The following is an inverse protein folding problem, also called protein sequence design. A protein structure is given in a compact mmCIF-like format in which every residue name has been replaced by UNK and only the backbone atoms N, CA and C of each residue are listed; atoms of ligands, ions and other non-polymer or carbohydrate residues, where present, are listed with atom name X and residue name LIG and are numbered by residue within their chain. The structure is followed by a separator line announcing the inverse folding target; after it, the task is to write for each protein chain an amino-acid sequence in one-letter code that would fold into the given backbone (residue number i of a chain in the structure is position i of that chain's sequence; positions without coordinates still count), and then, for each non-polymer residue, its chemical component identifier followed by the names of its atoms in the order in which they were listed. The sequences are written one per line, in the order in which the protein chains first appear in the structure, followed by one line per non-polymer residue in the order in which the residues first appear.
data_IF_219836022165
#
_entry.id   IF_219836022165
#
_cell.length_a   1.000
_cell.length_b   1.000
_cell.length_c   1.000
_cell.angle_alpha   90.00
_cell.angle_beta   90.00
_cell.angle_gamma   90.00
#
_symmetry.space_group_name_H-M   'P 1'
#
loop_
_entity.id
_entity.type
_entity.pdbx_description
1 polymer ?
#
# COMPACT_ATOMS: atom_id res chain seq x y z
N UNK A 1 6.58 -17.69 -13.13
CA UNK A 1 5.22 -17.47 -12.78
C UNK A 1 4.85 -17.67 -11.00
N UNK A 2 4.61 -16.57 -10.72
CA UNK A 2 4.50 -16.52 -9.11
C UNK A 2 3.33 -16.69 -8.67
N UNK A 3 2.68 -17.93 -8.28
CA UNK A 3 1.72 -18.46 -7.82
C UNK A 3 1.38 -17.73 -6.34
N UNK A 4 1.05 -16.39 -6.70
CA UNK A 4 0.71 -15.84 -5.28
C UNK A 4 -0.63 -15.64 -5.02
N UNK A 5 -0.80 -15.81 -3.78
CA UNK A 5 -2.12 -15.99 -2.93
C UNK A 5 -3.67 -15.44 -3.39
N UNK A 6 -3.44 -14.62 -4.65
CA UNK A 6 -4.25 -14.16 -5.85
C UNK A 6 -4.86 -15.25 -6.65
N UNK A 7 -3.63 -15.80 -7.33
CA UNK A 7 -4.30 -17.22 -7.98
C UNK A 7 -4.83 -18.34 -7.49
N UNK A 8 -4.33 -18.80 -6.34
CA UNK A 8 -4.81 -20.00 -5.27
C UNK A 8 -6.61 -19.95 -5.33
N UNK A 9 -7.02 -18.10 -4.62
CA UNK A 9 -8.05 -17.34 -4.53
C UNK A 9 -8.83 -17.75 -5.58
N UNK A 10 -8.39 -17.21 -6.94
CA UNK A 10 -9.10 -17.41 -8.56
C UNK A 10 -9.42 -19.10 -8.84
N UNK A 11 -8.63 -19.54 -8.38
CA UNK A 11 -8.44 -21.19 -8.72
C UNK A 11 -9.54 -22.01 -7.75
N UNK A 12 -9.36 -21.49 -6.30
CA UNK A 12 -10.71 -21.76 -5.06
C UNK A 12 -11.76 -21.55 -5.88
N UNK A 13 -12.14 -20.33 -6.35
CA UNK A 13 -13.33 -19.87 -6.46
C UNK A 13 -14.25 -20.61 -7.75
N UNK A 14 -13.10 -20.83 -8.94
CA UNK A 14 -13.45 -21.54 -10.12
C UNK A 14 -13.29 -22.72 -9.66
N UNK A 15 -12.96 -23.27 -9.05
CA UNK A 15 -13.48 -25.12 -8.68
C UNK A 15 -14.29 -25.19 -7.54
N UNK A 16 -14.57 -24.56 -6.95
CA UNK A 16 -15.98 -24.63 -6.18
C UNK A 16 -16.89 -23.79 -6.76
N UNK A 17 -16.97 -23.09 -7.68
CA UNK A 17 -18.44 -22.25 -8.74
C UNK A 17 -18.31 -23.67 -9.36
N UNK A 18 -17.69 -24.25 -10.32
CA UNK A 18 -17.95 -25.81 -11.09
C UNK A 18 -18.58 -26.66 -10.25
N UNK A 19 -17.96 -27.22 -9.52
CA UNK A 19 -18.47 -27.87 -8.85
C UNK A 19 -20.13 -27.87 -7.96
N UNK A 20 -20.40 -26.76 -7.09
CA UNK A 20 -21.68 -26.25 -6.97
C UNK A 20 -22.19 -26.07 -8.66
N UNK A 21 -22.03 -25.04 -9.32
CA UNK A 21 -22.79 -25.37 -10.52
C UNK A 21 -22.95 -26.05 -11.18
N UNK A 22 -22.01 -26.90 -11.56
CA UNK A 22 -22.02 -28.34 -12.22
C UNK A 22 -23.39 -29.24 -11.95
N UNK A 23 -23.17 -29.29 -10.35
CA UNK A 23 -23.75 -30.24 -9.48
C UNK A 23 -25.46 -29.93 -9.73
N UNK A 24 -25.63 -28.49 -9.60
CA UNK A 24 -26.62 -27.52 -9.48
C UNK A 24 -27.63 -28.17 -11.21
N UNK A 25 -26.49 -27.95 -12.47
CA UNK A 25 -27.17 -27.68 -13.65
C UNK A 25 -27.53 -29.53 -13.80
N UNK A 26 -26.80 -30.32 -13.60
CA UNK A 26 -27.11 -31.87 -13.91
C UNK A 26 -28.63 -32.46 -13.31
N UNK A 27 -28.68 -31.33 -11.58
CA UNK A 27 -30.37 -31.75 -11.27
C UNK A 27 -31.41 -31.09 -11.84
N UNK A 28 -30.74 -29.88 -12.59
CA UNK A 28 -31.91 -29.38 -13.46
C UNK A 28 -32.11 -30.37 -14.48
N UNK A 29 -31.20 -30.52 -15.19
CA UNK A 29 -31.40 -31.09 -16.46
C UNK A 29 -32.11 -32.89 -16.16
N UNK A 30 -31.95 -33.24 -15.26
CA UNK A 30 -32.70 -34.43 -14.67
C UNK A 30 -34.03 -34.15 -14.61
N UNK A 31 -34.30 -33.39 -14.22
CA UNK A 31 -35.70 -32.54 -12.86
C UNK A 31 -35.71 -33.27 -11.27
N UNK A 32 -34.65 -33.52 -10.99
CA UNK A 32 -34.55 -33.59 -9.88
C UNK A 32 -34.01 -32.43 -8.64
N UNK A 33 -35.39 -33.05 -7.66
CA UNK A 33 -35.13 -32.19 -6.84
C UNK A 33 -33.58 -31.69 -5.68
N UNK A 34 -33.33 -30.72 -5.23
CA UNK A 34 -32.19 -30.91 -4.44
C UNK A 34 -32.16 -31.63 -3.54
N UNK A 35 -31.56 -32.48 -3.20
CA UNK A 35 -31.61 -33.42 -2.39
C UNK A 35 -30.50 -32.87 -1.03
N UNK A 36 -31.13 -32.06 -0.59
CA UNK A 36 -30.41 -31.10 0.78
C UNK A 36 -29.42 -32.56 1.72
N UNK A 37 -30.40 -33.15 2.15
CA UNK A 37 -29.83 -34.75 3.20
C UNK A 37 -28.78 -35.80 2.64
N UNK A 38 -28.80 -35.75 1.39
CA UNK A 38 -27.85 -36.77 0.40
C UNK A 38 -26.99 -36.27 -0.51
N UNK A 39 -26.99 -35.07 -0.25
CA UNK A 39 -25.07 -33.97 -1.05
C UNK A 39 -24.46 -34.31 -1.06
N UNK A 40 -23.86 -34.86 -1.83
CA UNK A 40 -22.41 -35.13 -1.83
C UNK A 40 -21.51 -34.23 -1.14
N UNK A 41 -20.64 -34.92 -0.49
CA UNK A 41 -19.67 -34.41 0.57
C UNK A 41 -19.14 -33.14 -0.44
N UNK A 42 -18.55 -33.28 -1.02
CA UNK A 42 -17.71 -32.21 -1.88
C UNK A 42 -18.37 -31.43 -2.65
N UNK A 43 -19.93 -31.61 -2.96
CA UNK A 43 -20.81 -30.23 -3.34
C UNK A 43 -21.53 -29.45 -2.06
N UNK A 44 -21.17 -29.75 -0.79
CA UNK A 44 -22.00 -29.21 0.17
C UNK A 44 -20.23 -28.50 0.51
N UNK A 45 -19.35 -29.12 0.52
CA UNK A 45 -18.06 -27.90 0.67
C UNK A 45 -18.24 -26.58 -0.16
N UNK A 46 -18.19 -27.24 -0.97
CA UNK A 46 -17.93 -26.31 -2.41
C UNK A 46 -18.95 -25.35 -2.18
N UNK A 47 -20.67 -25.42 -1.85
CA UNK A 47 -21.74 -24.76 -1.59
C UNK A 47 -21.21 -23.60 -0.72
N UNK A 48 -20.44 -24.21 0.64
CA UNK A 48 -20.49 -23.64 1.94
C UNK A 48 -19.14 -22.51 1.68
N UNK A 49 -18.44 -23.13 0.79
CA UNK A 49 -17.07 -22.21 0.57
C UNK A 49 -16.82 -21.55 -0.35
N UNK A 50 -17.65 -21.18 -1.09
CA UNK A 50 -17.96 -20.66 -2.91
C UNK A 50 -18.23 -19.32 -2.17
N UNK A 51 -19.62 -19.03 -1.85
CA UNK A 51 -19.86 -17.65 -1.66
C UNK A 51 -18.70 -16.73 -0.40
N UNK A 52 -18.50 -17.43 0.83
CA UNK A 52 -16.97 -17.01 1.17
C UNK A 52 -15.80 -16.68 0.05
N UNK A 53 -14.89 -17.57 -0.67
CA UNK A 53 -14.14 -17.57 -1.02
C UNK A 53 -14.54 -16.32 -1.91
N UNK A 54 -15.51 -16.43 -2.99
CA UNK A 54 -16.07 -15.19 -3.92
C UNK A 54 -16.10 -13.94 -3.15
N UNK A 55 -16.43 -13.92 -1.86
CA UNK A 55 -16.62 -12.58 -1.19
C UNK A 55 -14.94 -12.24 -1.12
N UNK A 56 -14.12 -13.16 -0.80
CA UNK A 56 -12.66 -12.55 -0.66
C UNK A 56 -11.85 -12.07 -1.37
N UNK A 57 -12.59 -12.62 -2.71
CA UNK A 57 -11.85 -12.41 -4.00
C UNK A 57 -12.16 -11.12 -4.25
N UNK A 58 -13.69 -10.99 -4.66
CA UNK A 58 -13.99 -9.81 -5.14
C UNK A 58 -13.41 -8.20 -3.89
N UNK A 59 -13.36 -8.83 -2.50
CA UNK A 59 -13.21 -7.34 -1.57
C UNK A 59 -11.64 -7.96 -1.97
N UNK A 60 -10.49 -8.33 -2.06
CA UNK A 60 -9.20 -8.31 -2.38
C UNK A 60 -8.92 -8.11 -3.94
N UNK A 61 -9.60 -8.41 -4.60
CA UNK A 61 -9.38 -7.94 -6.50
C UNK A 61 -10.13 -6.43 -6.16
N UNK A 62 -10.88 -6.18 -5.47
CA UNK A 62 -11.53 -4.66 -6.10
C UNK A 62 -11.12 -3.73 -4.92
N UNK A 63 -11.79 -4.21 -3.35
CA UNK A 63 -12.10 -3.09 -2.41
C UNK A 63 -10.37 -2.60 -1.54
N UNK A 64 -9.73 -3.88 -1.35
CA UNK A 64 -8.49 -3.35 -0.34
C UNK A 64 -7.52 -4.64 -0.44
N UNK A 65 -6.08 -4.25 -0.52
CA UNK A 65 -5.30 -5.31 -0.15
C UNK A 65 -4.62 -4.24 1.42
N UNK A 66 -4.23 -6.12 2.28
CA UNK A 66 -3.35 -5.43 3.49
C UNK A 66 -1.94 -5.40 2.84
N UNK A 67 -0.99 -5.00 3.72
CA UNK A 67 0.31 -4.73 3.45
C UNK A 67 0.45 -5.05 4.70
N UNK A 68 1.90 -5.42 5.13
CA UNK A 68 2.58 -5.18 6.50
C UNK A 68 3.52 -4.88 5.97
N UNK A 69 4.11 -3.39 7.21
CA UNK A 69 5.42 -2.78 6.78
C UNK A 69 6.49 -3.56 7.13
N UNK A 70 7.63 -3.69 6.48
CA UNK A 70 8.75 -4.31 7.10
C UNK A 70 9.44 -3.43 7.51
N UNK A 71 9.66 -2.49 7.14
CA UNK A 71 10.73 -1.30 7.11
C UNK A 71 10.48 -0.20 7.53
N UNK A 72 11.43 0.98 8.04
CA UNK A 72 11.02 1.97 9.04
C UNK A 72 11.33 3.20 8.13
N UNK A 73 11.37 2.95 6.87
CA UNK A 73 11.55 4.12 6.22
C UNK A 73 10.29 4.94 5.48
N UNK A 74 9.13 4.94 6.43
CA UNK A 74 7.74 5.44 6.40
C UNK A 74 7.57 6.20 7.92
N UNK A 75 8.62 5.83 8.46
CA UNK A 75 8.22 6.88 10.32
C UNK A 75 8.65 8.18 10.24
N UNK A 76 7.86 8.92 11.05
CA UNK A 76 6.96 8.19 12.05
C UNK A 76 5.65 7.83 11.88
N UNK A 77 5.14 8.07 10.74
CA UNK A 77 4.20 7.70 10.07
C UNK A 77 3.77 6.32 10.25
N UNK A 78 4.31 5.58 9.55
CA UNK A 78 4.25 4.33 8.92
C UNK A 78 5.80 3.52 10.53
N UNK A 79 5.36 2.65 11.31
CA UNK A 79 6.18 1.87 12.31
C UNK A 79 6.29 0.70 11.18
N UNK A 80 7.69 0.05 11.91
CA UNK A 80 7.87 -1.65 11.19
C UNK A 80 6.47 -2.04 12.22
N UNK A 81 5.88 -3.47 11.29
CA UNK A 81 4.89 -4.06 12.27
C UNK A 81 3.69 -3.67 12.27
N UNK A 82 3.38 -2.22 11.32
CA UNK A 82 1.98 -1.87 11.09
C UNK A 82 1.63 -2.70 9.78
N UNK A 83 0.35 -2.85 9.86
CA UNK A 83 -0.58 -3.65 8.96
C UNK A 83 -1.67 -2.71 8.30
N UNK A 84 -1.54 -2.13 7.20
CA UNK A 84 -2.55 -1.21 6.58
C UNK A 84 -3.27 -1.87 5.64
N UNK A 85 -4.37 -1.16 4.97
CA UNK A 85 -5.04 -1.25 3.89
C UNK A 85 -5.10 -0.18 2.74
N UNK A 86 -5.01 -0.57 2.17
CA UNK A 86 -4.11 -0.19 0.87
C UNK A 86 -5.56 -0.03 -0.77
N UNK A 87 -6.32 1.04 -0.52
CA UNK A 87 -7.05 0.86 -1.87
C UNK A 87 -6.49 1.32 -3.22
N UNK A 88 -7.26 0.25 -3.77
CA UNK A 88 -6.39 -0.29 -5.09
C UNK A 88 -7.41 0.92 -6.19
N UNK A 89 -8.77 0.77 -6.06
CA UNK A 89 -9.45 2.43 -6.62
C UNK A 89 -8.78 3.13 -7.12
N UNK A 90 -8.43 4.25 -5.87
CA UNK A 90 -8.35 5.03 -5.90
C UNK A 90 -7.39 5.49 -7.44
N UNK A 91 -6.87 4.70 -7.97
CA UNK A 91 -6.00 4.81 -9.48
C UNK A 91 -6.15 4.48 -10.60
N UNK A 92 -7.48 3.80 -10.64
CA UNK A 92 -8.11 3.32 -11.52
C UNK A 92 -8.36 2.19 -11.13
N UNK A 93 -9.35 0.99 -12.13
CA UNK A 93 -9.62 -0.48 -12.04
C UNK A 93 -8.67 -0.88 -12.58
N UNK A 94 -7.87 -1.99 -12.04
CA UNK A 94 -6.69 -2.66 -12.71
C UNK A 94 -7.58 -4.16 -12.88
N UNK A 95 -6.85 -5.44 -14.11
CA UNK A 95 -7.04 -6.29 -14.07
C UNK A 95 -6.47 -7.60 -12.67
N UNK A 96 -7.05 -8.40 -12.11
CA UNK A 96 -6.74 -8.96 -11.01
C UNK A 96 -5.69 -10.38 -12.11
N UNK A 97 -4.47 -10.25 -11.98
CA UNK A 97 -3.18 -10.83 -12.40
C UNK A 97 -2.75 -10.24 -13.55
N UNK A 98 -3.23 -10.16 -14.52
CA UNK A 98 -2.68 -9.46 -15.65
C UNK A 98 -2.46 -7.68 -14.96
N UNK A 99 -3.11 -6.98 -13.95
CA UNK A 99 -2.48 -5.50 -13.97
C UNK A 99 -2.80 -4.68 -14.90
N UNK A 100 -3.35 -5.04 -15.90
CA UNK A 100 -4.11 -4.08 -17.07
C UNK A 100 -5.55 -2.78 -16.58
N UNK A 101 -4.42 -1.22 -16.07
CA UNK A 101 -5.77 -0.71 -16.54
C UNK A 101 -6.79 -0.83 -17.14
N UNK A 102 -8.45 -0.45 -16.80
CA UNK A 102 -9.39 -0.77 -17.24
C UNK A 102 -10.18 0.67 -17.45
N UNK A 103 -10.34 0.99 -16.38
CA UNK A 103 -11.12 2.19 -15.69
C UNK A 103 -10.14 3.47 -14.82
N UNK A 104 -9.76 4.43 -15.82
CA UNK A 104 -9.23 5.77 -15.14
C UNK A 104 -10.21 6.47 -14.61
N UNK A 105 -9.59 6.24 -13.36
CA UNK A 105 -10.82 7.23 -11.84
C UNK A 105 -9.95 8.73 -11.67
N UNK A 106 -8.88 8.37 -10.50
CA UNK A 106 -8.23 9.67 -9.98
C UNK A 106 -6.60 9.42 -10.16
N UNK A 107 -5.71 10.88 -10.25
CA UNK A 107 -4.71 10.67 -10.18
C UNK A 107 -3.95 10.94 -8.86
N UNK A 108 -2.96 10.22 -8.61
CA UNK A 108 -2.16 10.55 -7.06
C UNK A 108 -1.95 11.98 -6.77
N UNK A 109 -2.39 12.66 -5.67
CA UNK A 109 -1.69 13.64 -4.95
C UNK A 109 -0.67 13.72 -4.51
N UNK A 110 -0.32 15.30 -4.73
CA UNK A 110 0.77 15.14 -3.55
C UNK A 110 0.31 15.11 -2.00
N UNK A 111 1.36 14.31 -1.37
CA UNK A 111 0.91 13.92 0.01
C UNK A 111 0.71 12.32 0.10
N UNK A 112 -0.32 12.16 -0.92
CA UNK A 112 -0.36 10.38 -0.86
C UNK A 112 0.06 9.60 -0.57
N UNK A 113 -0.05 8.98 0.49
CA UNK A 113 0.96 7.36 0.80
C UNK A 113 0.75 6.55 -0.12
N UNK A 114 1.27 6.21 -1.06
CA UNK A 114 1.66 5.10 -2.24
C UNK A 114 2.13 3.89 -2.31
N UNK A 115 1.26 2.85 -2.58
CA UNK A 115 2.06 1.29 -2.48
C UNK A 115 2.71 1.34 -4.02
N UNK A 116 3.42 0.80 -4.48
CA UNK A 116 4.15 0.70 -5.78
C UNK A 116 4.96 0.11 -5.74
N UNK A 117 4.90 -1.14 -6.87
CA UNK A 117 6.33 -1.81 -7.47
C UNK A 117 7.76 -1.21 -7.95
N UNK A 118 8.58 -1.69 -6.84
CA UNK A 118 9.62 -0.77 -7.51
C UNK A 118 10.15 -0.51 -8.63
N UNK A 119 10.92 0.11 -9.28
CA UNK A 119 10.86 0.13 -10.82
C UNK A 119 12.11 -0.50 -11.14
N UNK A 120 12.78 -0.45 -9.99
CA UNK A 120 14.35 -1.34 -10.70
C UNK A 120 14.13 -2.88 -10.54
N UNK A 121 13.02 -3.60 -9.52
CA UNK A 121 12.90 -4.75 -9.62
C UNK A 121 11.30 -4.74 -8.68
N UNK A 122 10.64 -5.16 -9.62
CA UNK A 122 9.12 -5.20 -10.33
C UNK A 122 8.01 -6.27 -9.24
N UNK A 123 8.69 -6.83 -8.31
CA UNK A 123 8.52 -8.02 -7.68
C UNK A 123 8.57 -7.59 -6.53
N UNK A 124 9.12 -6.47 -6.17
CA UNK A 124 8.93 -6.14 -4.60
C UNK A 124 8.11 -4.98 -5.26
N UNK A 125 7.13 -4.43 -3.93
CA UNK A 125 6.54 -3.64 -3.59
C UNK A 125 7.42 -2.42 -2.36
N UNK A 126 7.28 -1.48 -3.06
CA UNK A 126 7.43 -0.44 -1.69
C UNK A 126 6.05 0.73 -1.33
N UNK A 127 6.61 1.67 -0.26
CA UNK A 127 5.61 2.29 0.08
C UNK A 127 6.50 3.67 0.44
N UNK A 128 5.81 4.85 0.13
CA UNK A 128 6.19 6.32 0.18
C UNK A 128 5.29 6.52 -0.43
N UNK A 129 5.81 8.23 0.16
CA UNK A 129 4.74 9.55 0.56
C UNK A 129 5.24 10.41 -1.40
N UNK A 130 3.86 10.37 -1.84
CA UNK A 130 3.96 11.36 -3.27
C UNK A 130 4.45 12.34 -2.88
N UNK A 131 6.10 13.38 -3.42
CA UNK A 131 6.25 14.49 -3.21
C UNK A 131 6.10 15.38 -4.69
N UNK A 132 6.52 14.69 -5.76
CA UNK A 132 6.18 15.33 -6.85
C UNK A 132 5.40 14.77 -7.99
N UNK A 133 4.46 15.54 -8.73
CA UNK A 133 3.22 15.15 -9.75
C UNK A 133 4.44 15.45 -10.62
N UNK A 134 4.06 14.67 -11.56
CA UNK A 134 3.99 14.93 -13.39
C UNK A 134 4.38 16.63 -13.55
N UNK A 135 5.46 16.86 -14.26
CA UNK A 135 5.63 18.62 -14.56
C UNK A 135 6.20 19.39 -13.48
N UNK A 136 6.56 18.76 -12.24
CA UNK A 136 7.06 19.48 -10.92
C UNK A 136 8.47 19.36 -11.31
N UNK A 137 9.07 20.38 -10.46
CA UNK A 137 10.29 20.67 -10.37
C UNK A 137 10.58 20.77 -9.05
N UNK A 138 11.32 19.39 -8.38
CA UNK A 138 11.59 19.32 -6.89
C UNK A 138 13.14 19.17 -6.82
N UNK A 139 13.37 20.40 -6.14
CA UNK A 139 14.65 20.38 -5.05
C UNK A 139 14.43 19.94 -4.17
N UNK A 140 16.00 19.22 -3.63
CA UNK A 140 15.85 18.95 -2.19
C UNK A 140 17.43 19.51 -1.65
N UNK A 141 17.50 19.86 -1.00
CA UNK A 141 18.92 21.31 -0.02
C UNK A 141 18.47 21.29 1.24
N UNK A 142 19.80 21.41 1.66
CA UNK A 142 20.41 21.13 3.18
C UNK A 142 18.52 20.63 4.20
N UNK A 143 18.15 19.84 3.53
CA UNK A 143 16.81 18.62 3.86
C UNK A 143 15.45 19.07 3.74
N UNK A 144 15.48 20.90 2.79
CA UNK A 144 14.56 20.78 2.70
C UNK A 144 13.83 20.79 1.66
N UNK A 145 12.94 20.59 1.42
CA UNK A 145 12.17 20.18 -0.11
C UNK A 145 11.77 21.48 -0.44
N UNK A 146 12.20 21.66 -1.87
CA UNK A 146 11.99 23.24 -3.13
C UNK A 146 10.47 22.38 -3.76
N UNK A 147 9.28 22.44 -4.29
CA UNK A 147 8.38 22.24 -5.12
C UNK A 147 8.64 23.81 -6.02
N UNK A 148 8.98 22.79 -7.16
CA UNK A 148 9.08 24.95 -8.35
C UNK A 148 8.93 26.00 -7.95
N UNK A 149 10.58 25.56 -7.03
CA UNK A 149 11.44 26.64 -6.64
C UNK A 149 10.60 27.25 -4.94
N UNK A 150 9.07 27.08 -4.66
CA UNK A 150 9.08 27.12 -3.52
C UNK A 150 9.56 26.44 -2.49
N UNK A 151 10.22 26.31 -1.48
CA UNK A 151 10.63 25.93 0.00
C UNK A 151 9.46 25.72 0.55
N UNK A 152 9.04 23.83 1.10
CA UNK A 152 8.38 23.57 2.11
C UNK A 152 8.76 23.92 3.30
N UNK A 153 7.29 24.62 3.98
CA UNK A 153 7.86 25.02 5.26
C UNK A 153 7.76 23.76 6.32
N UNK A 154 9.16 23.79 7.36
CA UNK A 154 8.96 22.75 8.16
C UNK A 154 9.16 23.47 9.78
N UNK A 155 8.58 22.85 10.81
CA UNK A 155 8.27 23.35 12.00
C UNK A 155 8.90 22.00 12.99
N UNK A 156 10.17 22.27 14.22
CA UNK A 156 10.63 21.58 14.91
C UNK A 156 9.12 21.34 15.89
N UNK A 157 9.30 19.75 15.65
CA UNK A 157 8.36 19.35 16.98
C UNK A 157 9.48 18.43 18.06
N UNK A 158 10.59 18.84 18.22
CA UNK A 158 11.66 18.62 18.94
C UNK A 158 12.42 16.83 18.60
N UNK A 159 12.92 16.62 19.56
CA UNK A 159 13.68 15.14 19.09
C UNK A 159 12.35 14.05 19.37
N UNK A 160 12.70 13.46 18.37
CA UNK A 160 11.45 11.87 18.21
C UNK A 160 12.30 11.11 19.53
N UNK A 161 11.31 11.06 19.93
CA UNK A 161 11.22 9.99 21.45
C UNK A 161 10.10 8.89 20.88
N UNK A 162 10.99 7.31 19.98
CA UNK A 162 10.09 6.43 19.62
C UNK A 162 9.63 5.26 21.02
N UNK A 163 8.49 4.60 20.85
CA UNK A 163 8.45 3.71 21.12
C UNK A 163 8.77 2.17 20.77
N UNK A 164 8.11 0.82 21.49
CA UNK A 164 8.42 -0.21 20.45
C UNK A 164 9.38 0.12 19.27
N UNK A 165 8.81 -0.57 18.26
CA UNK A 165 9.52 -0.40 16.95
C UNK A 165 10.06 1.20 16.28
N UNK A 166 9.58 2.06 16.84
CA UNK A 166 10.12 3.26 16.87
C UNK A 166 11.68 3.73 17.09
N UNK A 167 11.63 2.66 18.51
CA UNK A 167 12.66 3.30 19.47
C UNK A 167 14.54 3.51 19.23
N UNK A 168 14.43 2.33 17.72
CA UNK A 168 15.93 2.50 16.80
C UNK A 168 15.83 3.90 16.30
N UNK A 169 15.03 5.04 16.00
CA UNK A 169 15.12 6.47 15.63
C UNK A 169 15.13 7.02 16.69
N UNK A 170 15.31 7.00 18.11
CA UNK A 170 15.36 7.97 19.09
C UNK A 170 16.59 9.07 19.15
N UNK A 171 16.17 10.14 19.16
CA UNK A 171 16.89 11.61 19.23
C UNK A 171 17.07 11.74 17.80
N UNK A 172 16.55 11.03 16.62
CA UNK A 172 16.28 12.35 15.61
C UNK A 172 15.30 13.27 15.61
N UNK A 173 15.44 13.91 14.87
CA UNK A 173 14.70 15.49 14.70
C UNK A 173 13.59 15.64 14.26
N UNK A 174 12.46 15.75 14.77
CA UNK A 174 10.96 15.29 14.36
C UNK A 174 10.41 16.99 13.83
N UNK A 175 10.14 16.67 12.68
CA UNK A 175 9.51 17.74 11.88
C UNK A 175 7.94 18.18 11.40
N UNK A 176 7.40 18.67 11.54
CA UNK A 176 5.86 18.89 11.10
C UNK A 176 5.86 19.12 9.66
N UNK A 177 6.43 18.70 8.26
CA UNK A 177 6.41 19.64 6.92
C UNK A 177 4.35 19.72 6.75
N UNK A 178 4.89 20.84 5.78
CA UNK A 178 3.72 21.22 5.46
C UNK A 178 3.38 20.89 3.44
N UNK A 179 3.15 20.16 3.15
CA UNK A 179 3.76 20.02 1.70
C UNK A 179 2.18 20.33 1.25
N UNK A 180 2.37 21.95 0.59
CA UNK A 180 1.47 22.61 -0.17
C UNK A 180 -0.13 22.27 0.44
N UNK A 181 -0.39 22.37 1.84
CA UNK A 181 -1.76 21.96 2.95
C UNK A 181 -2.21 20.77 3.04
N UNK A 182 -1.25 19.56 3.15
CA UNK A 182 -0.78 18.26 3.37
C UNK A 182 0.06 18.54 4.48
N UNK A 183 -0.01 18.48 5.72
CA UNK A 183 0.52 18.38 7.01
C UNK A 183 1.21 16.57 7.16
N UNK A 184 2.50 16.94 7.25
CA UNK A 184 2.60 15.37 7.75
C UNK A 184 4.13 15.22 8.71
N UNK A 185 4.30 14.37 9.24
CA UNK A 185 5.44 14.00 10.34
C UNK A 185 6.93 13.49 9.58
N UNK A 186 7.70 13.77 9.54
CA UNK A 186 9.38 13.71 9.13
C UNK A 186 10.12 13.53 10.40
N UNK A 187 10.99 12.43 9.94
CA UNK A 187 12.02 12.37 10.52
C UNK A 187 13.58 12.76 10.11
N UNK A 188 14.50 13.26 10.87
CA UNK A 188 16.02 13.76 10.35
C UNK A 188 16.74 13.37 10.96
N UNK A 189 18.05 12.99 10.76
CA UNK A 189 19.34 12.86 11.57
C UNK A 189 20.01 13.75 11.24
N UNK A 190 20.35 14.40 12.36
CA UNK A 190 21.34 15.68 12.05
C UNK A 190 22.81 15.15 11.70
N UNK A 191 23.71 15.45 11.13
CA UNK A 191 25.26 14.90 10.69
C UNK A 191 25.20 14.13 9.48
N UNK A 192 24.31 13.47 9.21
CA UNK A 192 23.59 12.57 7.53
C UNK A 192 23.75 13.52 6.37
N UNK A 193 24.93 13.61 5.80
CA UNK A 193 24.69 13.92 4.68
C UNK A 193 23.74 13.14 3.59
N UNK A 194 23.06 14.19 2.89
CA UNK A 194 22.09 13.19 2.05
C UNK A 194 22.33 13.91 0.64
N UNK A 195 21.55 13.47 -0.65
CA UNK A 195 21.56 13.61 -1.98
C UNK A 195 21.10 15.40 -1.96
N UNK A 196 21.72 15.95 -2.84
CA UNK A 196 21.37 17.71 -3.26
C UNK A 196 21.56 17.62 -4.37
N UNK A 197 19.73 17.63 -5.33
CA UNK A 197 19.66 17.28 -6.31
C UNK A 197 18.50 18.31 -6.85
N UNK A 198 18.25 18.69 -8.14
CA UNK A 198 16.74 18.79 -8.61
C UNK A 198 16.10 17.74 -9.55
N UNK A 199 15.25 17.45 -9.39
CA UNK A 199 14.42 16.57 -10.27
C UNK A 199 13.32 17.58 -11.29
N UNK A 200 13.50 17.50 -11.95
CA UNK A 200 12.15 17.43 -13.20
C UNK A 200 11.27 16.34 -13.38
N UNK A 201 10.07 15.71 -12.78
CA UNK A 201 9.07 15.33 -13.07
C UNK A 201 8.89 14.59 -13.88
N UNK A 202 8.78 13.96 -14.74
CA UNK A 202 8.32 13.44 -16.24
C UNK A 202 6.81 13.36 -16.21
N UNK A 203 6.09 13.25 -17.63
CA UNK A 203 4.93 12.84 -17.63
C UNK A 203 4.78 11.83 -17.02
N UNK A 204 3.39 11.23 -16.47
CA UNK A 204 3.22 10.19 -15.80
C UNK A 204 3.78 9.26 -15.48
N UNK A 205 4.72 10.43 -14.48
CA UNK A 205 5.57 9.86 -13.58
C UNK A 205 5.61 10.49 -12.28
N UNK A 206 6.22 10.35 -10.97
CA UNK A 206 5.73 10.86 -9.91
C UNK A 206 7.44 10.72 -9.02
N UNK A 207 7.60 11.77 -8.66
CA UNK A 207 8.84 11.65 -7.46
C UNK A 207 8.47 11.52 -6.26
N UNK A 208 9.06 10.12 -5.18
CA UNK A 208 8.32 10.07 -4.23
C UNK A 208 9.63 10.28 -3.18
N UNK A 209 8.81 9.67 -1.68
CA UNK A 209 10.02 9.99 -0.45
C UNK A 209 9.70 9.19 0.30
N UNK A 210 10.30 8.51 1.73
CA UNK A 210 9.88 8.38 2.79
C UNK A 210 9.66 9.36 3.82
N UNK A 211 8.88 9.22 4.85
CA UNK A 211 9.05 9.82 5.61
C UNK A 211 10.04 9.87 6.65
N UNK A 212 11.02 8.95 6.68
CA UNK A 212 12.03 9.09 7.50
C UNK A 212 13.49 9.67 6.78
N UNK A 213 13.61 10.72 6.42
CA UNK A 213 14.35 11.25 5.54
C UNK A 213 15.27 10.53 4.88
N UNK A 214 16.10 10.48 6.23
CA UNK A 214 17.78 10.21 6.24
C UNK A 214 17.81 8.25 6.36
N UNK A 215 16.68 7.48 6.45
CA UNK A 215 16.84 6.04 6.41
C UNK A 215 15.71 5.44 5.19
N UNK A 216 15.70 6.33 3.99
CA UNK A 216 14.90 5.56 3.02
C UNK A 216 15.29 5.82 1.76
N UNK A 217 15.61 4.52 1.24
CA UNK A 217 15.34 4.61 -0.40
C UNK A 217 14.32 4.67 -1.28
N UNK A 218 14.65 6.15 -1.58
CA UNK A 218 13.47 6.41 -2.59
C UNK A 218 13.88 7.24 -4.01
N UNK A 219 12.95 8.52 -4.63
CA UNK A 219 13.21 8.93 -5.81
C UNK A 219 14.79 9.56 -5.87
N UNK A 220 15.09 10.58 -4.90
CA UNK A 220 16.90 10.71 -4.59
C UNK A 220 17.63 9.61 -4.77
N UNK A 221 17.43 8.39 -4.77
CA UNK A 221 18.35 7.46 -4.86
C UNK A 221 18.24 6.88 -6.61
N UNK A 222 16.78 6.43 -6.90
CA UNK A 222 16.96 5.68 -8.04
C UNK A 222 15.83 6.30 -9.37
N UNK A 223 14.97 7.40 -8.84
CA UNK A 223 14.71 7.96 -10.04
C UNK A 223 13.09 8.39 -9.38
N UNK A 224 12.33 8.28 -10.99
CA UNK A 224 10.59 8.08 -10.49
C UNK A 224 9.54 7.42 -10.83
N UNK A 225 8.59 7.12 -10.38
CA UNK A 225 7.54 6.19 -10.10
C UNK A 225 7.24 6.01 -11.42
N UNK A 226 6.59 4.97 -12.54
CA UNK A 226 5.92 5.34 -13.43
C UNK A 226 4.47 4.95 -12.88
N UNK A 227 3.09 5.59 -13.57
CA UNK A 227 2.46 5.49 -12.76
C UNK A 227 1.42 4.18 -13.50
N UNK A 228 2.07 3.37 -14.25
CA UNK A 228 1.61 1.47 -14.59
C UNK A 228 2.07 0.78 -12.87
N UNK A 229 3.59 1.64 -12.10
CA UNK A 229 3.94 0.58 -11.00
C UNK A 229 2.69 0.74 -9.73
N UNK A 230 2.28 1.57 -9.68
CA UNK A 230 1.44 2.27 -8.53
C UNK A 230 0.30 1.30 -8.37
N UNK A 231 0.18 0.49 -7.01
CA UNK A 231 -0.48 -0.34 -6.71
C UNK A 231 -1.94 0.08 -6.59
N UNK A 232 -1.69 1.44 -5.26
CA UNK A 232 -2.62 2.14 -4.42
C UNK A 232 -2.45 2.59 -3.93
N UNK A 233 -3.04 3.65 -3.04
CA UNK A 233 -3.40 4.46 -1.78
C UNK A 233 -3.76 3.95 0.08
N UNK A 234 -2.39 4.37 0.23
CA UNK A 234 -2.21 3.41 1.88
C UNK A 234 -3.39 4.89 2.70
N UNK A 235 -4.34 4.06 3.38
CA UNK A 235 -5.49 4.57 4.29
C UNK A 235 -5.57 4.66 5.05
N UNK A 236 -5.55 3.42 6.21
CA UNK A 236 -5.77 3.48 7.67
C UNK A 236 -4.64 1.71 7.59
N UNK A 237 -4.43 1.81 9.02
CA UNK A 237 -3.65 1.08 9.93
C UNK A 237 -4.42 0.53 10.51
N UNK A 238 -5.17 -1.03 10.54
CA UNK A 238 -6.05 -1.58 11.02
C UNK A 238 -5.60 -2.48 11.93
N UNK A 239 -4.17 -2.94 12.12
CA UNK A 239 -3.38 -3.50 13.84
C UNK A 239 -1.91 -3.15 13.46
N UNK A 240 -0.91 -3.14 14.38
CA UNK A 240 -0.03 -3.00 14.45
C UNK A 240 0.91 -4.25 15.77
N UNK A 241 1.66 -5.21 15.24
CA UNK A 241 2.04 -6.17 16.01
C UNK A 241 3.32 -5.17 16.60
N UNK A 242 3.94 -5.19 17.82
CA UNK A 242 4.88 -4.82 18.44
C UNK A 242 6.18 -5.26 18.76
N UNK A 243 7.09 -6.10 17.47
CA UNK A 243 8.06 -7.16 18.20
C UNK A 243 8.98 -7.09 19.60
N UNK A 244 9.18 -5.53 19.84
CA UNK A 244 9.63 -5.80 21.18
C UNK A 244 8.74 -5.80 22.23
N UNK A 245 7.61 -5.53 22.29
CA UNK A 245 6.75 -5.74 23.07
C UNK A 245 5.69 -6.77 23.06
N UNK A 246 6.13 -7.63 22.41
CA UNK A 246 5.58 -8.98 22.11
C UNK A 246 4.09 -8.72 21.85
N UNK A 247 3.45 -7.53 21.52
CA UNK A 247 1.89 -7.61 21.32
C UNK A 247 1.67 -6.38 20.69
N UNK A 248 0.20 -6.86 20.68
CA UNK A 248 -0.76 -5.64 19.99
C UNK A 248 -0.51 -3.79 20.00
N UNK A 249 0.27 -3.36 19.36
CA UNK A 249 0.46 -1.54 19.70
C UNK A 249 -1.23 -1.15 19.52
N UNK A 250 -1.99 -1.24 20.37
CA UNK A 250 -3.05 -0.62 20.26
C UNK A 250 -3.28 1.06 20.00
N UNK A 251 -2.65 1.79 20.80
CA UNK A 251 -2.27 3.13 20.34
C UNK A 251 -2.25 3.35 18.83
N UNK A 252 -1.94 3.00 17.91
CA UNK A 252 -2.29 2.83 16.44
C UNK A 252 -3.46 1.97 15.72
N UNK A 253 -3.57 1.06 16.13
CA UNK A 253 -5.30 0.12 15.85
C UNK A 253 -5.82 1.69 15.43
N UNK A 254 -6.37 1.43 13.86
CA UNK A 254 -8.16 2.51 13.87
C UNK A 254 -6.99 3.71 13.10
N UNK A 255 -6.03 4.20 13.12
CA UNK A 255 -5.52 5.57 12.55
C UNK A 255 -5.50 5.47 10.93
N UNK A 256 -6.25 6.71 10.52
CA UNK A 256 -6.43 7.07 9.48
C UNK A 256 -4.48 8.00 8.72
N UNK A 257 -4.62 7.98 7.49
CA UNK A 257 -3.38 7.73 6.90
C UNK A 257 -3.62 9.14 6.09
N UNK A 258 -3.27 9.95 6.42
CA UNK A 258 -3.15 11.49 5.54
C UNK A 258 -1.36 11.68 4.93
#
# INVERSE_FOLDING_TARGET
MDYDFSFFLVAATFVTGVIWGGYWLYLRQTQQPYPVEKEPVLVEYARSFFPVVLIVLLLRSFLFEPFRIPSGSMMPTLLVGDFILVNKFTYGVRLPVINKKIIEMNEPKRGDIVVFRFPKQPSVDYIKRVIGLPGDRIGYFEKVIYVNGQPIKQVSLGRYQGVGQGVGMSGAERLEEDLMGVEHSILISRGVSTVQDVFVVPEGHYFVMGDNRDNSNDSRYWGFVPEANLVGKAFFIWMNWDWENKGIAFDRLGTRLR
#
